data_IF_325665998968
#
_entry.id   IF_325665998968
#
_cell.length_a   1.000
_cell.length_b   1.000
_cell.length_c   1.000
_cell.angle_alpha   90.00
_cell.angle_beta   90.00
_cell.angle_gamma   90.00
#
_symmetry.space_group_name_H-M   'P 1'
#
loop_
_entity.id
_entity.type
_entity.pdbx_description
1 polymer ?
#
# COMPACT_ATOMS: atom_id res chain seq x y z
N UNK A 1 -2.69 16.77 -36.58
CA UNK A 1 -3.48 16.09 -35.55
C UNK A 1 -2.46 14.83 -34.70
N UNK A 2 -2.19 15.17 -33.53
CA UNK A 2 -1.45 13.99 -32.90
C UNK A 2 -2.88 13.55 -32.37
N UNK A 3 -3.73 12.38 -32.37
CA UNK A 3 -4.39 11.52 -31.72
C UNK A 3 -3.93 11.69 -30.35
N UNK A 4 -4.44 12.43 -28.88
CA UNK A 4 -4.35 12.61 -28.12
C UNK A 4 -3.71 11.09 -27.48
N UNK A 5 -2.49 10.93 -26.70
CA UNK A 5 -2.68 9.62 -25.86
C UNK A 5 -3.98 8.86 -24.87
N UNK A 6 -4.52 8.47 -25.11
CA UNK A 6 -5.18 7.80 -24.13
C UNK A 6 -4.86 7.91 -22.77
N UNK A 7 -4.95 8.33 -21.98
CA UNK A 7 -4.01 8.51 -20.94
C UNK A 7 -4.66 7.12 -19.92
N UNK A 8 -3.84 6.43 -19.75
CA UNK A 8 -4.33 4.96 -19.26
C UNK A 8 -5.23 5.34 -17.60
N UNK A 9 -5.60 6.64 -17.02
CA UNK A 9 -5.84 6.49 -15.97
C UNK A 9 -5.13 5.84 -14.71
N UNK A 10 -4.18 6.31 -14.53
CA UNK A 10 -3.54 4.83 -13.95
C UNK A 10 -3.45 5.51 -12.06
N UNK A 11 -4.36 6.37 -11.78
CA UNK A 11 -4.73 6.75 -10.02
C UNK A 11 -6.21 6.24 -9.92
N UNK A 12 -7.08 6.64 -11.48
CA UNK A 12 -8.15 5.78 -10.98
C UNK A 12 -7.81 4.39 -10.74
N UNK A 13 -7.25 3.78 -12.05
CA UNK A 13 -6.85 2.29 -12.47
C UNK A 13 -6.55 1.61 -10.95
N UNK A 14 -5.29 2.52 -10.31
CA UNK A 14 -4.51 1.68 -8.83
C UNK A 14 -5.30 1.68 -7.94
N UNK A 15 -6.45 2.64 -7.82
CA UNK A 15 -7.56 2.54 -6.14
C UNK A 15 -8.74 1.95 -6.64
N UNK A 16 -8.81 1.65 -7.32
CA UNK A 16 -10.10 0.50 -8.17
C UNK A 16 -9.83 -0.91 -8.07
N UNK A 17 -8.17 -0.92 -8.43
CA UNK A 17 -7.89 -2.18 -8.01
C UNK A 17 -7.19 -2.31 -6.67
N UNK A 18 -6.99 -1.53 -6.07
CA UNK A 18 -6.84 -1.77 -4.29
C UNK A 18 -8.43 -1.88 -3.80
N UNK A 19 -9.37 -1.66 -3.76
CA UNK A 19 -10.56 -1.57 -3.14
C UNK A 19 -10.67 -2.94 -3.86
N UNK A 20 -10.83 -3.30 -4.84
CA UNK A 20 -11.57 -4.66 -5.43
C UNK A 20 -10.35 -6.15 -4.96
N UNK A 21 -9.04 -5.55 -5.22
CA UNK A 21 -7.92 -6.92 -4.06
C UNK A 21 -8.45 -6.55 -2.82
N UNK A 22 -8.66 -5.49 -2.11
CA UNK A 22 -9.24 -5.56 -0.90
C UNK A 22 -10.42 -6.67 -1.00
N UNK A 23 -11.47 -6.22 -1.48
CA UNK A 23 -12.77 -6.82 -1.00
C UNK A 23 -13.01 -8.00 -1.77
N UNK A 24 -11.85 -8.39 -2.55
CA UNK A 24 -11.84 -10.25 -2.76
C UNK A 24 -11.44 -10.88 -1.98
N UNK A 25 -10.22 -9.74 -1.22
CA UNK A 25 -9.48 -11.33 0.02
C UNK A 25 -9.95 -10.81 1.41
N UNK A 26 -10.61 -10.46 1.73
CA UNK A 26 -11.57 -10.20 2.85
C UNK A 26 -12.56 -11.54 3.22
N UNK A 27 -13.35 -11.58 2.22
CA UNK A 27 -13.51 -13.19 2.86
C UNK A 27 -12.30 -14.52 3.00
N UNK A 28 -11.74 -14.68 2.86
CA UNK A 28 -10.19 -15.06 2.19
C UNK A 28 -9.41 -15.32 3.86
N UNK A 29 -9.33 -14.10 4.21
CA UNK A 29 -8.35 -13.47 5.49
C UNK A 29 -8.52 -14.83 6.70
N UNK A 30 -7.49 -14.67 7.12
CA UNK A 30 -7.23 -15.61 8.21
C UNK A 30 -7.59 -17.35 7.66
N UNK A 31 -7.40 -18.04 6.47
CA UNK A 31 -7.46 -18.75 6.07
C UNK A 31 -6.40 -19.74 5.56
N UNK A 32 -6.16 -20.81 5.49
CA UNK A 32 -5.00 -21.49 4.56
C UNK A 32 -6.02 -21.71 3.45
N UNK A 33 -5.12 -22.18 2.56
CA UNK A 33 -5.68 -22.29 0.80
C UNK A 33 -6.33 -23.45 0.70
N UNK A 34 -6.31 -24.63 1.38
CA UNK A 34 -7.07 -26.19 1.62
C UNK A 34 -8.42 -25.31 1.80
N UNK A 35 -8.75 -23.97 2.62
CA UNK A 35 -9.89 -24.22 3.56
C UNK A 35 -10.48 -22.86 2.40
N UNK A 36 -9.86 -22.39 1.98
CA UNK A 36 -10.51 -21.17 0.93
C UNK A 36 -10.92 -21.92 -0.60
N UNK A 37 -10.19 -23.32 -0.60
CA UNK A 37 -10.78 -23.83 -2.01
C UNK A 37 -11.51 -24.77 -1.76
N UNK A 38 -11.91 -25.10 -0.45
CA UNK A 38 -13.00 -25.58 -0.41
C UNK A 38 -14.82 -25.11 0.12
N UNK A 39 -14.11 -23.93 0.55
CA UNK A 39 -15.37 -22.87 0.43
C UNK A 39 -15.97 -21.79 -0.82
N UNK A 40 -14.90 -21.60 -1.56
CA UNK A 40 -14.98 -21.11 -2.68
C UNK A 40 -15.12 -21.74 -3.82
N UNK A 41 -14.08 -22.59 -4.22
CA UNK A 41 -13.84 -23.45 -5.24
C UNK A 41 -12.50 -22.97 -5.91
N UNK A 42 -12.17 -23.35 -7.11
CA UNK A 42 -10.93 -22.76 -7.70
C UNK A 42 -10.67 -21.28 -7.50
N UNK A 43 -9.79 -21.30 -7.34
CA UNK A 43 -9.09 -19.58 -6.85
C UNK A 43 -9.17 -19.03 -8.47
N UNK A 44 -8.78 -19.35 -9.76
CA UNK A 44 -8.92 -18.73 -10.85
C UNK A 44 -10.25 -18.32 -11.10
N UNK A 45 -11.59 -19.42 -10.91
CA UNK A 45 -13.13 -19.13 -10.38
C UNK A 45 -12.93 -17.24 -9.24
N UNK A 46 -12.41 -17.41 -8.29
CA UNK A 46 -12.83 -16.33 -7.62
C UNK A 46 -13.60 -15.04 -8.02
N UNK A 47 -15.06 -14.88 -7.55
CA UNK A 47 -16.07 -13.96 -8.59
C UNK A 47 -15.55 -13.30 -7.01
N UNK A 48 -15.96 -11.72 -7.19
CA UNK A 48 -16.10 -10.39 -6.24
C UNK A 48 -17.68 -10.75 -5.68
N UNK A 49 -17.08 -10.40 -3.91
CA UNK A 49 -18.24 -10.75 -3.27
C UNK A 49 -19.25 -9.74 -3.62
N UNK A 50 -21.01 -10.24 -3.26
CA UNK A 50 -21.72 -8.92 -4.03
C UNK A 50 -22.55 -9.23 -2.30
N UNK A 51 -22.81 -7.83 -1.19
CA UNK A 51 -21.68 -6.57 -1.90
C UNK A 51 -19.99 -6.89 -2.08
N UNK A 52 -19.57 -6.32 -2.37
CA UNK A 52 -18.03 -5.98 -2.29
C UNK A 52 -17.61 -5.18 -1.45
N UNK A 53 -17.70 -5.85 -0.24
CA UNK A 53 -17.38 -5.00 0.94
C UNK A 53 -15.94 -4.74 1.18
N UNK A 54 -15.39 -3.70 1.23
CA UNK A 54 -14.05 -3.41 1.91
C UNK A 54 -13.45 -2.84 3.17
N UNK A 55 -12.12 -3.20 3.55
CA UNK A 55 -11.25 -2.85 5.36
C UNK A 55 -10.97 -2.49 5.38
N UNK A 56 -10.11 -2.19 6.30
CA UNK A 56 -9.10 -1.35 6.68
C UNK A 56 -8.42 -1.19 5.78
N UNK A 57 -7.79 -1.33 5.13
CA UNK A 57 -6.97 -1.17 3.82
C UNK A 57 -7.52 0.26 3.03
N UNK A 58 -8.34 -0.07 2.32
CA UNK A 58 -9.94 0.81 1.42
C UNK A 58 -9.78 1.90 2.49
N UNK A 59 -10.28 1.83 3.79
CA UNK A 59 -10.73 2.42 4.27
C UNK A 59 -9.67 3.80 5.42
N UNK A 60 -8.51 3.05 5.32
CA UNK A 60 -7.47 3.68 5.78
C UNK A 60 -6.64 4.55 4.11
N UNK A 61 -6.53 3.70 3.09
CA UNK A 61 -6.24 4.52 1.75
C UNK A 61 -7.06 5.54 1.31
N UNK A 62 -8.19 5.68 1.84
CA UNK A 62 -9.30 7.49 1.30
C UNK A 62 -8.95 7.91 2.60
N UNK A 63 -8.61 7.80 4.06
CA UNK A 63 -8.70 8.43 4.64
C UNK A 63 -7.68 9.19 4.90
N UNK A 64 -6.30 8.72 4.13
CA UNK A 64 -5.02 9.17 3.76
C UNK A 64 -4.73 10.19 2.49
N UNK A 65 -5.64 9.85 1.24
CA UNK A 65 -6.22 10.37 0.29
C UNK A 65 -6.94 11.85 0.25
N UNK A 66 -7.86 11.37 1.51
CA UNK A 66 -8.17 12.87 1.98
C UNK A 66 -7.50 13.87 3.23
N UNK A 67 -6.67 13.22 3.51
CA UNK A 67 -5.89 14.38 4.75
C UNK A 67 -4.29 14.85 3.65
N UNK A 68 -4.07 14.16 2.73
CA UNK A 68 -3.69 14.33 1.37
C UNK A 68 -3.75 15.59 0.77
N UNK A 69 -4.75 15.74 0.44
CA UNK A 69 -5.83 16.82 -0.65
C UNK A 69 -5.91 17.57 -0.01
N UNK A 70 -6.45 17.64 1.57
CA UNK A 70 -6.57 18.73 2.83
C UNK A 70 -5.04 19.32 3.15
N UNK A 71 -3.54 18.69 3.15
CA UNK A 71 -2.60 19.12 3.10
C UNK A 71 -2.27 19.92 1.57
N UNK A 72 -2.06 19.13 0.95
CA UNK A 72 -1.82 20.17 -0.43
C UNK A 72 -2.64 20.89 -1.01
N UNK A 73 -4.11 21.07 -1.18
CA UNK A 73 -5.16 22.18 -1.27
C UNK A 73 -4.07 24.28 -0.47
N UNK A 74 -3.61 23.22 0.66
CA UNK A 74 -3.07 24.06 1.95
C UNK A 74 -1.57 24.79 1.60
N UNK A 75 -1.35 24.12 0.29
CA UNK A 75 0.14 24.60 -0.48
C UNK A 75 1.55 23.52 -0.48
N UNK A 76 2.42 24.20 -0.60
CA UNK A 76 3.40 22.69 -1.12
C UNK A 76 3.87 21.99 0.59
N UNK A 77 3.76 20.61 -0.10
CA UNK A 77 3.69 19.68 1.06
C UNK A 77 5.12 19.37 1.69
N UNK A 78 4.86 19.61 2.75
CA UNK A 78 6.12 19.23 3.92
C UNK A 78 5.26 18.52 5.19
N UNK A 79 6.37 17.94 6.53
CA UNK A 79 5.50 17.03 7.33
C UNK A 79 4.79 18.13 8.12
N UNK A 80 4.62 19.00 8.89
CA UNK A 80 3.84 19.99 9.75
C UNK A 80 2.01 19.83 8.73
N UNK A 81 2.48 20.10 7.43
CA UNK A 81 1.42 20.31 6.17
C UNK A 81 0.28 18.94 6.14
N UNK A 82 1.46 17.90 5.88
CA UNK A 82 0.69 16.26 6.06
C UNK A 82 0.43 16.40 7.14
N UNK A 83 1.15 15.76 8.31
CA UNK A 83 0.98 15.48 9.96
C UNK A 83 -0.04 15.38 10.25
N UNK A 84 -0.96 16.52 10.32
CA UNK A 84 -2.00 17.42 10.81
C UNK A 84 -3.40 16.49 9.97
N UNK A 85 -3.63 17.02 8.53
CA UNK A 85 -4.74 15.90 7.86
C UNK A 85 -4.84 15.03 8.21
N UNK A 86 -3.82 14.11 8.60
CA UNK A 86 -3.74 12.87 8.52
C UNK A 86 -4.01 12.29 9.77
N UNK A 87 -3.50 12.89 10.84
CA UNK A 87 -3.52 12.63 12.29
C UNK A 87 -5.07 12.82 12.32
N UNK A 88 -5.88 13.79 11.61
CA UNK A 88 -7.33 14.00 11.84
C UNK A 88 -8.05 13.28 11.35
N UNK A 89 -8.06 12.46 10.52
CA UNK A 89 -8.58 11.66 8.75
C UNK A 89 -8.26 10.04 9.53
N UNK A 90 -6.97 10.00 10.09
CA UNK A 90 -7.23 8.42 11.12
C UNK A 90 -7.40 8.46 12.20
N UNK A 91 -7.82 9.33 13.13
CA UNK A 91 -8.53 9.79 14.29
C UNK A 91 -10.38 9.80 13.98
N UNK A 92 -10.49 9.97 12.91
CA UNK A 92 -11.84 9.97 12.39
C UNK A 92 -12.04 8.52 11.94
N UNK A 93 -11.42 7.85 11.28
CA UNK A 93 -11.43 6.88 10.63
C UNK A 93 -11.67 5.77 11.91
N UNK A 94 -10.87 5.89 13.33
CA UNK A 94 -10.37 5.31 14.06
C UNK A 94 -11.96 5.09 15.20
N UNK A 95 -12.89 6.34 14.83
CA UNK A 95 -13.76 6.65 15.83
C UNK A 95 -15.27 6.18 14.84
N UNK A 96 -14.85 6.02 14.13
CA UNK A 96 -16.28 5.59 12.58
C UNK A 96 -16.59 3.99 13.27
N UNK A 97 -17.99 3.99 13.24
CA UNK A 97 -18.53 2.42 13.52
C UNK A 97 -18.40 1.51 12.30
N UNK A 98 -17.59 1.84 11.29
CA UNK A 98 -17.21 1.58 9.92
C UNK A 98 -15.89 0.77 10.00
N UNK A 99 -15.24 1.26 11.39
CA UNK A 99 -14.15 0.47 11.40
C UNK A 99 -14.56 -0.67 12.26
N UNK A 100 -15.04 -2.10 11.61
CA UNK A 100 -15.37 -3.15 12.28
C UNK A 100 -14.74 -3.82 11.42
N UNK A 101 -13.83 -3.73 10.52
CA UNK A 101 -13.69 -4.67 9.27
C UNK A 101 -12.11 -4.86 9.39
N UNK A 102 -11.60 -6.15 10.08
CA UNK A 102 -10.35 -6.73 9.88
C UNK A 102 -9.33 -5.34 10.78
N UNK A 103 -9.34 -4.28 11.17
CA UNK A 103 -8.34 -2.89 12.16
C UNK A 103 -7.44 -3.89 12.78
N UNK A 104 -5.99 -3.79 12.61
CA UNK A 104 -4.86 -3.95 13.10
C UNK A 104 -5.10 -3.23 14.46
N UNK A 105 -4.34 -4.21 15.54
CA UNK A 105 -4.28 -3.57 16.76
C UNK A 105 -3.22 -2.41 16.96
N UNK A 106 -2.17 -2.51 16.05
CA UNK A 106 -1.22 -1.45 15.95
C UNK A 106 -2.08 0.17 15.48
N UNK A 107 -2.99 0.18 14.45
CA UNK A 107 -3.44 1.25 14.10
C UNK A 107 -4.61 1.45 14.77
N UNK A 108 -5.33 0.90 15.70
CA UNK A 108 -6.30 1.49 16.70
C UNK A 108 -5.71 1.40 17.84
N UNK A 109 -4.59 0.99 18.36
CA UNK A 109 -3.75 1.80 19.28
C UNK A 109 -3.10 3.02 19.25
N UNK A 110 -2.51 3.33 18.18
CA UNK A 110 -1.90 4.50 17.61
C UNK A 110 -2.81 5.81 17.02
N UNK A 111 -4.19 5.46 17.00
CA UNK A 111 -4.91 6.29 16.53
C UNK A 111 -6.01 6.57 18.04
N UNK A 112 -5.94 5.56 18.46
CA UNK A 112 -6.45 6.18 20.03
C UNK A 112 -5.23 7.24 20.65
N UNK A 113 -3.56 7.15 20.71
CA UNK A 113 -2.97 7.83 20.97
C UNK A 113 -2.88 9.39 20.67
N UNK A 114 -3.28 8.91 19.20
CA UNK A 114 -3.07 10.59 18.34
C UNK A 114 -4.27 10.83 18.86
N UNK A 115 -5.27 10.70 19.19
CA UNK A 115 -6.67 11.22 19.32
C UNK A 115 -6.45 12.31 20.47
N UNK A 116 -5.14 12.17 21.33
CA UNK A 116 -4.86 12.94 22.37
C UNK A 116 -3.71 13.95 21.58
N UNK A 117 -4.42 15.32 21.06
CA UNK A 117 -3.86 16.32 20.60
C UNK A 117 -2.55 17.19 20.90
N UNK A 118 -2.73 17.14 22.28
CA UNK A 118 -1.32 17.33 22.91
C UNK A 118 0.09 16.33 22.89
N UNK A 119 -0.10 15.40 22.06
CA UNK A 119 0.87 14.36 22.12
C UNK A 119 1.43 14.27 20.63
N UNK A 120 2.79 14.08 20.63
CA UNK A 120 4.14 14.38 19.80
C UNK A 120 3.39 13.02 19.23
N UNK A 121 3.47 12.83 17.78
CA UNK A 121 3.00 11.58 17.00
C UNK A 121 3.79 10.96 17.11
N UNK A 122 5.53 11.04 17.15
CA UNK A 122 6.51 10.00 17.51
C UNK A 122 6.27 9.39 19.21
N UNK A 123 5.49 9.57 20.05
CA UNK A 123 4.97 8.92 21.11
C UNK A 123 3.64 8.25 21.32
N UNK A 124 2.70 8.31 19.41
CA UNK A 124 1.54 7.47 19.59
C UNK A 124 2.54 6.91 18.62
N UNK A 125 3.13 6.74 17.93
CA UNK A 125 4.15 5.26 16.81
C UNK A 125 4.14 4.59 18.04
N UNK A 126 3.89 3.33 17.33
CA UNK A 126 4.13 1.96 17.84
C UNK A 126 5.47 1.94 17.20
N UNK A 127 6.63 1.91 18.18
CA UNK A 127 7.98 1.89 17.39
C UNK A 127 8.82 0.69 17.11
N UNK A 128 8.11 -0.62 17.63
CA UNK A 128 8.38 -1.98 17.27
C UNK A 128 7.54 -2.75 16.05
N UNK A 129 6.32 -2.05 15.88
CA UNK A 129 5.75 -2.70 14.56
C UNK A 129 5.70 -2.27 13.06
N UNK A 130 5.95 -3.17 12.42
CA UNK A 130 6.36 -3.37 11.30
C UNK A 130 5.27 -3.93 10.51
N UNK A 131 3.73 -3.84 10.68
CA UNK A 131 2.76 -4.50 9.98
C UNK A 131 2.17 -3.71 8.62
N UNK A 132 1.78 -4.56 7.79
CA UNK A 132 1.44 -4.28 6.48
C UNK A 132 0.14 -2.89 6.90
N UNK A 133 -0.38 -2.85 7.95
CA UNK A 133 -1.20 -1.20 7.70
C UNK A 133 -0.34 -0.41 7.76
N UNK A 134 1.35 -0.61 7.83
CA UNK A 134 1.69 0.54 6.82
C UNK A 134 1.90 1.09 5.55
N UNK A 135 2.15 0.10 4.76
CA UNK A 135 2.25 0.14 3.22
C UNK A 135 0.91 -0.52 2.41
N UNK A 136 -0.03 -1.00 2.75
CA UNK A 136 -1.27 -1.10 2.30
C UNK A 136 -1.96 0.10 1.96
N UNK A 137 -2.08 0.94 2.69
CA UNK A 137 -2.61 2.06 2.34
C UNK A 137 -1.93 3.25 1.61
N UNK A 138 -0.61 3.27 1.46
CA UNK A 138 0.08 3.81 1.02
C UNK A 138 0.15 4.39 -0.48
N UNK A 139 -0.64 4.06 -1.72
CA UNK A 139 -0.32 4.17 -2.57
C UNK A 139 -0.93 5.55 -3.20
N UNK A 140 -1.90 6.55 -2.47
CA UNK A 140 -1.98 7.99 -2.76
C UNK A 140 -1.08 8.61 -3.00
N UNK A 141 0.50 8.05 -2.26
CA UNK A 141 1.77 8.89 -2.33
C UNK A 141 2.43 8.45 -3.90
N UNK A 142 1.84 6.87 -4.27
CA UNK A 142 2.90 6.87 -5.42
C UNK A 142 2.03 7.84 -6.78
N UNK A 143 0.56 7.72 -6.26
CA UNK A 143 0.06 8.51 -7.92
C UNK A 143 -0.45 10.24 -7.88
N UNK A 144 -0.13 10.73 -6.81
CA UNK A 144 -0.70 12.34 -6.54
C UNK A 144 0.52 13.23 -7.48
N UNK A 145 0.13 13.81 -8.17
CA UNK A 145 1.47 13.98 -9.07
C UNK A 145 2.01 15.71 -8.59
N UNK A 146 2.81 15.83 -9.25
CA UNK A 146 3.48 16.94 -8.48
C UNK A 146 4.65 16.93 -6.90
N UNK A 147 4.68 15.84 -7.21
CA UNK A 147 5.53 15.70 -5.51
C UNK A 147 6.56 16.00 -5.73
N UNK A 148 7.52 16.18 -5.31
CA UNK A 148 9.48 15.59 -5.82
C UNK A 148 9.34 14.01 -5.05
N UNK A 149 11.03 13.43 -5.47
CA UNK A 149 10.99 12.37 -4.56
C UNK A 149 11.15 12.37 -3.23
N UNK A 150 11.86 13.45 -2.51
CA UNK A 150 11.87 13.83 -0.89
C UNK A 150 10.51 13.83 -0.70
N UNK A 151 9.88 14.39 -1.56
CA UNK A 151 8.41 14.93 -0.74
C UNK A 151 7.84 13.34 -0.45
N UNK A 152 7.82 12.38 -1.61
CA UNK A 152 7.07 11.11 -1.64
C UNK A 152 7.36 10.26 -0.56
N UNK A 153 8.75 10.33 -0.83
CA UNK A 153 9.64 9.48 0.41
C UNK A 153 9.27 9.40 1.50
N UNK A 154 9.80 11.20 1.91
CA UNK A 154 9.13 11.88 3.50
C UNK A 154 7.97 11.46 3.77
N UNK A 155 6.76 11.96 3.04
CA UNK A 155 4.96 11.28 3.42
C UNK A 155 4.74 9.99 3.33
N UNK A 156 5.46 9.19 2.74
CA UNK A 156 4.74 7.84 3.04
C UNK A 156 5.94 7.25 4.31
N UNK A 157 6.82 7.51 4.61
CA UNK A 157 7.74 7.23 5.49
C UNK A 157 6.85 8.25 6.86
N UNK A 158 6.36 9.39 6.60
CA UNK A 158 5.77 9.46 8.03
C UNK A 158 3.96 9.19 8.19
N UNK A 159 3.93 8.96 6.79
CA UNK A 159 2.17 8.48 7.15
C UNK A 159 2.08 6.88 7.92
N UNK A 160 3.48 6.30 7.18
CA UNK A 160 3.53 5.13 7.73
C UNK A 160 3.60 5.37 9.59
N UNK A 161 4.80 6.10 9.76
CA UNK A 161 5.32 6.14 11.51
C UNK A 161 4.05 7.29 12.30
N UNK A 162 2.58 7.50 11.58
CA UNK A 162 1.56 8.13 12.47
C UNK A 162 0.95 6.62 13.33
N UNK A 163 1.37 5.33 12.71
CA UNK A 163 0.94 4.32 13.64
C UNK A 163 2.10 2.97 13.63
N UNK A 164 3.01 3.17 12.72
CA UNK A 164 3.89 1.79 12.51
C UNK A 164 5.49 2.83 12.55
N UNK A 165 6.21 2.79 13.81
CA UNK A 165 7.20 3.69 14.05
C UNK A 165 8.77 2.68 13.50
N UNK A 166 8.22 1.33 13.46
CA UNK A 166 9.86 1.10 12.62
C UNK A 166 9.85 0.90 11.53
N UNK A 167 11.35 0.51 11.68
CA UNK A 167 12.19 1.58 10.53
C UNK A 167 11.82 0.81 8.96
N UNK A 168 11.52 -0.78 8.81
CA UNK A 168 11.05 -1.81 7.80
C UNK A 168 10.08 -1.37 7.28
N UNK A 169 9.00 -1.09 8.42
CA UNK A 169 7.31 -0.01 7.93
C UNK A 169 7.32 1.03 7.26
N UNK A 170 8.63 2.26 8.14
CA UNK A 170 8.95 3.26 7.00
C UNK A 170 9.56 2.83 5.51
N UNK A 171 10.10 2.10 5.62
CA UNK A 171 10.96 1.72 4.32
C UNK A 171 10.02 1.08 3.19
N UNK A 172 9.15 0.44 3.99
CA UNK A 172 8.34 -0.62 3.19
C UNK A 172 7.37 0.16 2.44
N UNK A 173 7.20 0.57 2.89
CA UNK A 173 5.76 2.17 2.71
C UNK A 173 6.20 2.95 1.35
N UNK A 174 7.42 3.26 1.59
CA UNK A 174 8.27 4.31 0.62
C UNK A 174 8.62 3.35 -0.39
N UNK A 175 9.27 2.45 -0.37
CA UNK A 175 9.26 1.50 -1.58
C UNK A 175 8.20 1.06 -2.55
N UNK A 176 6.69 0.88 -1.88
CA UNK A 176 5.09 0.67 -2.04
C UNK A 176 5.27 1.47 -2.96
N UNK A 177 5.27 3.12 -2.06
CA UNK A 177 4.82 4.45 -3.07
C UNK A 177 6.09 4.19 -4.31
N UNK A 178 6.82 4.58 -4.32
CA UNK A 178 7.94 4.51 -5.53
C UNK A 178 7.39 3.08 -6.68
N UNK A 179 7.17 2.19 -5.79
CA UNK A 179 6.88 1.07 -6.75
C UNK A 179 5.72 1.17 -7.87
N UNK A 180 4.30 2.24 -7.15
CA UNK A 180 2.78 2.49 -7.82
C UNK A 180 3.71 3.76 -8.46
N UNK A 181 4.17 4.44 -8.66
CA UNK A 181 4.78 5.44 -9.48
C UNK A 181 5.38 4.68 -10.48
N UNK A 182 6.61 4.32 -10.52
CA UNK A 182 7.74 3.86 -11.40
C UNK A 182 6.13 2.90 -12.24
N UNK A 183 5.31 2.27 -11.73
CA UNK A 183 4.10 1.64 -12.58
C UNK A 183 3.39 2.36 -13.61
N UNK A 184 3.12 3.80 -12.88
CA UNK A 184 1.97 4.52 -13.19
C UNK A 184 2.68 5.34 -14.12
N UNK A 185 4.00 5.45 -14.19
CA UNK A 185 4.83 6.37 -15.33
C UNK A 185 5.32 5.42 -16.48
N UNK A 186 5.05 4.06 -16.05
CA UNK A 186 5.18 3.17 -17.49
C UNK A 186 6.47 2.58 -17.39
N UNK A 187 7.08 2.28 -16.34
CA UNK A 187 8.56 1.33 -16.01
C UNK A 187 7.89 0.07 -16.25
N UNK A 188 8.79 -0.62 -17.06
CA UNK A 188 8.75 -1.97 -17.60
C UNK A 188 8.32 -3.08 -16.78
N UNK A 189 7.25 -4.25 -16.00
CA UNK A 189 7.51 -4.70 -14.76
C UNK A 189 8.48 -5.69 -14.97
N UNK A 190 9.22 -6.02 -16.16
CA UNK A 190 10.43 -7.11 -16.19
C UNK A 190 11.96 -6.57 -15.30
N UNK A 191 11.57 -4.67 -15.36
CA UNK A 191 12.73 -4.40 -14.70
C UNK A 191 12.75 -3.51 -13.46
N UNK A 192 11.22 -3.52 -13.23
CA UNK A 192 10.53 -3.24 -11.84
C UNK A 192 11.80 -3.67 -10.35
N UNK A 193 11.56 -4.60 -9.97
CA UNK A 193 12.41 -5.38 -8.76
C UNK A 193 13.74 -4.85 -9.07
N UNK A 194 14.45 -4.51 -10.18
CA UNK A 194 16.00 -3.87 -10.08
C UNK A 194 16.16 -2.57 -9.87
N UNK A 195 15.07 -1.74 -10.24
CA UNK A 195 14.73 -0.61 -9.94
C UNK A 195 14.57 -0.17 -8.34
N UNK A 196 13.49 -1.25 -7.87
CA UNK A 196 13.08 -1.10 -6.61
C UNK A 196 14.37 -1.22 -5.91
N UNK A 197 15.69 -2.38 -6.01
CA UNK A 197 17.10 -2.53 -5.38
C UNK A 197 17.50 -1.36 -5.15
N UNK A 198 17.83 -1.05 -6.40
CA UNK A 198 18.37 0.52 -6.74
C UNK A 198 18.13 1.29 -5.96
N UNK A 199 16.93 1.94 -5.75
CA UNK A 199 16.38 2.90 -4.76
C UNK A 199 16.84 2.65 -3.46
N UNK A 200 16.37 1.47 -3.16
CA UNK A 200 16.86 0.47 -1.89
C UNK A 200 18.41 0.86 -1.69
N UNK A 201 18.79 0.23 -1.98
CA UNK A 201 20.34 0.84 -1.58
C UNK A 201 20.61 2.54 -1.62
N UNK A 202 20.27 3.19 -2.73
CA UNK A 202 20.43 4.41 -2.49
C UNK A 202 20.02 5.25 -1.42
N UNK A 203 18.99 5.08 -1.04
CA UNK A 203 18.45 5.52 0.02
C UNK A 203 18.58 4.51 1.65
N UNK A 204 19.75 3.54 1.33
CA UNK A 204 19.96 2.63 2.56
C UNK A 204 20.26 3.49 3.63
N UNK A 205 20.75 4.38 3.91
CA UNK A 205 21.52 5.41 4.90
C UNK A 205 20.59 6.83 5.21
N UNK A 206 19.23 6.85 4.56
CA UNK A 206 18.79 8.52 4.37
C UNK A 206 17.85 8.11 4.99
N UNK A 207 18.26 8.90 6.44
CA UNK A 207 16.72 9.38 6.99
C UNK A 207 16.16 10.54 7.17
N UNK A 208 15.26 10.83 6.87
CA UNK A 208 13.91 11.69 6.42
C UNK A 208 13.98 12.99 7.80
N UNK A 209 15.00 13.17 8.38
CA UNK A 209 14.79 13.79 9.76
C UNK A 209 14.15 15.00 9.76
N UNK A 210 13.87 15.79 8.47
CA UNK A 210 12.74 17.35 8.41
C UNK A 210 11.64 16.49 8.42
N UNK A 211 11.33 15.31 7.97
CA UNK A 211 9.99 14.60 8.04
C UNK A 211 9.88 14.03 9.17
N UNK A 212 10.49 13.18 9.90
CA UNK A 212 10.24 11.98 10.94
C UNK A 212 10.98 12.51 12.30
N UNK A 213 11.42 13.75 12.06
CA UNK A 213 12.56 14.46 13.44
C UNK A 213 13.08 13.44 14.08
N UNK A 214 13.42 13.30 15.42
CA UNK A 214 13.22 12.33 16.46
C UNK A 214 13.32 11.00 16.66
N UNK A 215 12.08 10.27 15.44
CA UNK A 215 11.32 9.17 16.09
C UNK A 215 12.46 8.36 15.97
N UNK A 216 13.79 7.54 15.48
CA UNK A 216 14.57 6.75 15.45
C UNK A 216 15.20 6.82 17.32
N UNK A 217 15.10 8.25 17.76
CA UNK A 217 15.78 8.17 19.33
C UNK A 217 14.82 6.93 20.42
N UNK A 218 13.51 6.80 20.07
CA UNK A 218 12.86 5.88 20.75
C UNK A 218 12.95 4.43 20.21
N UNK A 219 13.54 3.73 19.10
CA UNK A 219 13.95 2.70 18.93
C UNK A 219 14.84 2.32 19.67
N UNK A 220 15.80 3.47 20.36
CA UNK A 220 17.04 2.62 20.53
C UNK A 220 18.37 2.83 19.99
N UNK A 221 18.23 2.59 18.97
CA UNK A 221 19.25 2.80 17.62
C UNK A 221 20.31 4.16 17.98
N UNK A 222 21.66 3.69 17.68
CA UNK A 222 22.53 4.73 18.18
C UNK A 222 22.79 5.84 17.38
N UNK A 223 21.79 6.02 15.68
CA UNK A 223 22.45 6.52 14.89
C UNK A 223 20.50 7.03 14.08
N UNK A 224 20.25 7.90 13.51
CA UNK A 224 19.19 8.04 12.51
C UNK A 224 19.56 6.86 10.93
N UNK A 225 20.66 7.03 10.76
CA UNK A 225 21.22 6.38 9.59
C UNK A 225 21.41 4.73 9.77
N UNK A 226 21.59 4.28 10.98
CA UNK A 226 21.30 2.97 11.68
C UNK A 226 20.15 2.56 12.00
N UNK A 227 19.12 3.50 12.78
CA UNK A 227 17.93 3.17 12.74
C UNK A 227 17.69 2.75 11.21
N UNK A 228 17.14 3.27 9.78
CA UNK A 228 16.60 3.47 8.99
C UNK A 228 17.35 2.32 8.07
N UNK A 229 18.51 2.18 7.86
CA UNK A 229 19.40 0.99 7.70
C UNK A 229 18.48 0.02 7.67
N UNK A 230 18.43 -0.76 9.20
CA UNK A 230 17.86 -2.22 8.85
C UNK A 230 16.65 -2.26 8.54
N UNK A 231 15.87 -0.86 8.41
CA UNK A 231 14.64 -0.94 7.44
C UNK A 231 14.52 -1.48 6.30
N UNK A 232 15.73 -0.65 5.23
CA UNK A 232 16.05 -0.77 4.24
C UNK A 232 16.78 -1.99 3.78
N UNK A 233 17.38 -2.86 4.87
CA UNK A 233 18.35 -4.36 4.83
C UNK A 233 17.34 -5.21 4.93
N UNK A 234 16.24 -4.96 5.54
CA UNK A 234 14.92 -5.92 5.48
C UNK A 234 14.24 -5.85 3.93
N UNK A 235 13.86 -4.94 3.71
CA UNK A 235 13.02 -5.06 2.43
C UNK A 235 14.24 -5.10 1.20
N UNK A 236 15.25 -5.05 1.49
CA UNK A 236 16.66 -5.51 -0.17
C UNK A 236 16.46 -7.18 0.32
N UNK A 237 16.42 -7.50 1.29
CA UNK A 237 16.34 -9.08 1.36
C UNK A 237 15.12 -9.70 1.08
N UNK A 238 14.20 -8.87 1.25
CA UNK A 238 12.59 -9.45 0.58
C UNK A 238 12.39 -9.00 -0.95
N UNK A 239 13.04 -7.98 -1.60
CA UNK A 239 13.48 -7.95 -2.91
C UNK A 239 14.29 -8.91 -3.70
N UNK A 240 15.42 -9.61 -2.83
CA UNK A 240 16.56 -10.76 -2.99
C UNK A 240 15.43 -12.17 -3.52
N UNK A 241 14.22 -12.23 -2.34
CA UNK A 241 14.05 -13.69 -2.21
C UNK A 241 12.40 -13.08 -3.68
N UNK A 242 11.80 -11.90 -3.71
CA UNK A 242 11.16 -11.91 -4.78
C UNK A 242 11.87 -11.79 -6.14
N UNK A 243 12.95 -11.42 -6.13
CA UNK A 243 13.28 -11.64 -7.46
C UNK A 243 13.53 -13.67 -7.90
N UNK A 244 13.79 -14.05 -7.14
CA UNK A 244 14.08 -15.68 -7.23
C UNK A 244 12.67 -16.27 -7.33
N UNK A 245 11.62 -15.41 -6.66
CA UNK A 245 10.21 -15.88 -6.80
C UNK A 245 9.70 -16.20 -7.82
N UNK A 246 9.81 -14.85 -8.66
CA UNK A 246 9.30 -14.67 -9.97
C UNK A 246 9.95 -15.54 -11.18
N UNK A 247 10.52 -16.03 -10.93
CA UNK A 247 11.67 -16.96 -11.76
C UNK A 247 11.60 -18.53 -11.50
N UNK A 248 10.85 -19.15 -10.53
CA UNK A 248 10.51 -20.02 -9.98
C UNK A 248 9.55 -20.52 -8.95
N UNK A 249 8.63 -19.79 -8.55
CA UNK A 249 7.52 -20.10 -8.12
C UNK A 249 6.05 -20.77 -9.30
N UNK A 250 5.69 -21.55 -8.72
CA UNK A 250 4.34 -21.87 -9.53
C UNK A 250 3.42 -20.99 -9.61
N UNK A 251 2.67 -20.01 -9.65
CA UNK A 251 1.23 -19.56 -10.66
C UNK A 251 0.53 -20.40 -9.55
N UNK A 252 0.58 -21.73 -9.67
CA UNK A 252 -0.75 -23.13 -8.85
C UNK A 252 -0.01 -22.18 -7.20
N UNK A 253 1.00 -22.39 -6.73
CA UNK A 253 1.57 -22.38 -5.20
C UNK A 253 1.28 -21.38 -4.77
N UNK A 254 0.61 -20.93 -3.39
CA UNK A 254 0.41 -20.42 -2.77
C UNK A 254 1.59 -19.46 -2.17
N UNK A 255 1.71 -18.23 -2.84
CA UNK A 255 2.58 -17.27 -2.61
C UNK A 255 3.69 -16.70 -1.58
N UNK A 256 2.64 -16.83 -1.02
CA UNK A 256 2.97 -16.54 0.70
C UNK A 256 4.82 -17.39 1.45
N UNK A 257 4.71 -18.75 0.53
CA UNK A 257 5.93 -19.95 0.52
C UNK A 257 6.68 -19.27 0.00
N UNK A 258 7.13 -18.69 -1.06
CA UNK A 258 7.86 -17.82 -1.41
C UNK A 258 9.12 -16.32 -0.70
N UNK A 259 7.42 -15.93 -0.28
CA UNK A 259 7.78 -14.19 -0.40
C UNK A 259 7.20 -13.46 1.63
N UNK A 260 6.50 -14.77 1.98
CA UNK A 260 5.91 -14.16 3.09
C UNK A 260 4.35 -14.04 3.42
N UNK A 261 4.10 -14.38 4.50
CA UNK A 261 2.80 -14.36 5.08
C UNK A 261 1.75 -12.90 4.37
N UNK A 262 2.93 -12.08 4.44
CA UNK A 262 2.18 -10.64 4.35
C UNK A 262 1.76 -9.68 5.38
N UNK A 263 1.88 -10.72 6.80
CA UNK A 263 1.60 -9.61 7.72
C UNK A 263 2.41 -8.74 8.39
N UNK A 264 3.49 -8.47 7.74
CA UNK A 264 4.23 -7.51 7.61
C UNK A 264 4.96 -6.62 6.43
N UNK A 265 5.30 -5.45 6.49
CA UNK A 265 4.96 -4.79 5.29
C UNK A 265 5.84 -5.03 4.28
N UNK A 266 7.29 -5.31 4.39
CA UNK A 266 7.92 -6.10 3.45
C UNK A 266 7.88 -7.07 2.74
N UNK A 267 7.07 -8.19 3.43
CA UNK A 267 6.45 -9.15 2.88
C UNK A 267 4.92 -9.17 2.11
N UNK A 268 4.22 -8.21 2.64
CA UNK A 268 2.92 -7.53 1.80
C UNK A 268 3.24 -7.17 1.04
N UNK A 269 4.61 -5.88 0.27
CA UNK A 269 4.35 -5.78 -0.75
C UNK A 269 5.65 -6.66 -1.40
N UNK A 270 6.30 -7.32 -1.37
CA UNK A 270 7.00 -8.29 -1.91
C UNK A 270 5.94 -9.13 -2.69
N UNK A 271 5.21 -9.80 -1.44
CA UNK A 271 3.74 -10.99 -1.92
C UNK A 271 2.89 -10.25 -2.80
N UNK A 272 2.11 -8.68 -3.00
CA UNK A 272 1.56 -7.87 -3.73
C UNK A 272 2.33 -8.13 -5.20
N UNK A 273 3.28 -7.96 -5.01
CA UNK A 273 4.01 -7.40 -6.29
C UNK A 273 4.66 -8.71 -7.14
N UNK A 274 4.70 -10.30 -6.07
CA UNK A 274 4.10 -11.15 -6.72
C UNK A 274 3.24 -11.80 -7.46
N UNK A 275 2.15 -11.64 -7.20
CA UNK A 275 1.37 -12.07 -7.55
C UNK A 275 0.71 -11.14 -8.74
N UNK A 276 1.08 -9.86 -8.99
CA UNK A 276 0.74 -8.77 -10.08
C UNK A 276 2.12 -9.54 -10.97
N UNK A 277 3.04 -9.41 -10.97
CA UNK A 277 4.29 -10.56 -11.72
C UNK A 277 4.32 -11.30 -12.21
N UNK A 278 3.69 -12.38 -11.80
CA UNK A 278 3.05 -13.57 -12.37
C UNK A 278 2.22 -13.44 -13.79
N UNK A 279 0.97 -12.25 -13.38
CA UNK A 279 -0.13 -12.00 -14.34
C UNK A 279 -0.32 -10.65 -14.56
N UNK A 280 0.93 -9.99 -15.42
CA UNK A 280 1.19 -8.61 -15.56
C UNK A 280 -0.37 -8.03 -16.36
N UNK A 281 -0.67 -9.01 -17.06
CA UNK A 281 -1.82 -8.72 -18.51
C UNK A 281 -2.85 -9.68 -18.00
N UNK A 282 -3.21 -9.61 -17.03
CA UNK A 282 -4.46 -10.50 -16.21
C UNK A 282 -4.99 -9.88 -14.90
N UNK A 283 -5.21 -8.76 -14.83
CA UNK A 283 -5.26 -8.13 -13.58
C UNK A 283 -6.35 -8.83 -12.58
N UNK A 284 -7.49 -9.09 -12.98
CA UNK A 284 -8.28 -9.99 -12.36
C UNK A 284 -7.41 -11.20 -11.90
N UNK A 285 -7.02 -11.81 -12.96
CA UNK A 285 -6.51 -13.21 -12.41
C UNK A 285 -5.25 -13.17 -11.25
N UNK A 286 -4.36 -12.08 -11.63
CA UNK A 286 -3.96 -11.37 -10.43
C UNK A 286 -4.23 -10.96 -9.16
N UNK A 287 -5.42 -10.44 -9.11
CA UNK A 287 -6.39 -10.18 -7.77
C UNK A 287 -6.46 -11.27 -7.00
N UNK A 288 -7.19 -12.53 -7.95
CA UNK A 288 -7.78 -13.85 -7.54
C UNK A 288 -6.53 -14.53 -6.69
N UNK A 289 -5.58 -14.48 -7.02
CA UNK A 289 -4.29 -15.02 -6.65
C UNK A 289 -3.51 -14.38 -5.47
N UNK A 290 -3.69 -13.49 -5.65
CA UNK A 290 -3.37 -12.80 -3.97
C UNK A 290 -4.41 -12.85 -3.42
N UNK A 291 -5.58 -12.68 -3.69
CA UNK A 291 -7.11 -12.88 -2.58
C UNK A 291 -6.61 -14.52 -2.37
N UNK A 292 -6.01 -15.72 -2.75
CA UNK A 292 -6.15 -16.54 -2.34
C UNK A 292 -4.98 -17.58 -1.76
N UNK A 293 -4.68 -17.22 -0.80
CA UNK A 293 -3.08 -17.51 -0.32
C UNK A 293 -3.28 -17.67 1.17
N UNK A 294 -2.62 -18.25 2.23
CA UNK A 294 -2.60 -18.47 3.40
C UNK A 294 -2.12 -17.43 4.33
N UNK A 295 -1.58 -16.14 3.79
CA UNK A 295 -1.46 -14.67 3.97
C UNK A 295 -2.89 -14.02 4.61
N UNK A 296 -1.84 -12.77 5.36
CA UNK A 296 -2.76 -11.67 4.77
C UNK A 296 -3.77 -10.90 3.46
N UNK A 297 -4.69 -11.72 2.90
CA UNK A 297 -4.99 -11.75 1.51
C UNK A 297 -5.99 -10.48 1.38
N UNK A 298 -6.30 -9.42 1.91
CA UNK A 298 -6.91 -8.58 1.63
C UNK A 298 -5.88 -7.08 1.17
N UNK A 299 -4.72 -7.46 2.13
CA UNK A 299 -3.45 -6.75 2.53
C UNK A 299 -2.80 -7.15 0.84
N UNK A 300 -2.57 -8.02 0.86
CA UNK A 300 -1.88 -8.72 -0.46
C UNK A 300 -2.55 -8.58 -1.62
N UNK A 301 -3.78 -8.54 -1.67
CA UNK A 301 -4.40 -8.46 -2.85
C UNK A 301 -4.97 -6.92 -3.66
N UNK A 302 -5.06 -6.29 -2.04
CA UNK A 302 -4.98 -4.76 -2.18
C UNK A 302 -3.56 -3.94 -2.75
N UNK A 303 -2.95 -4.50 -2.50
CA UNK A 303 -1.18 -3.96 -2.57
C UNK A 303 -1.23 -4.75 -4.57
N UNK A 304 -1.67 -5.92 -4.67
CA UNK A 304 -1.46 -6.58 -6.25
C UNK A 304 -2.29 -5.14 -7.16
N UNK A 305 -3.61 -5.22 -6.40
CA UNK A 305 -4.52 -4.42 -7.30
C UNK A 305 -3.51 -2.85 -7.49
N UNK A 306 -3.17 -2.35 -6.78
CA UNK A 306 -2.77 -1.00 -6.78
C UNK A 306 -1.75 -1.15 -7.94
N UNK A 307 -0.27 -2.36 -7.81
CA UNK A 307 0.51 -2.40 -9.07
C UNK A 307 -0.31 -2.47 -10.17
N UNK A 308 -1.50 -3.53 -10.41
CA UNK A 308 -1.65 -4.08 -11.75
C UNK A 308 -2.65 -2.64 -11.99
N UNK A 309 -3.44 -1.88 -11.23
CA UNK A 309 -4.24 -0.76 -11.80
C UNK A 309 -2.98 0.85 -12.23
N UNK A 310 -2.15 1.05 -11.33
CA UNK A 310 -1.11 2.02 -11.58
C UNK A 310 -0.82 1.71 -13.45
N UNK A 311 -0.27 0.58 -13.39
CA UNK A 311 0.55 -0.22 -14.85
C UNK A 311 -0.70 -0.26 -15.88
N UNK A 312 -2.08 -0.55 -15.77
CA UNK A 312 -3.23 -0.61 -16.54
C UNK A 312 -3.90 0.41 -17.04
N UNK A 313 -4.38 1.03 -15.77
CA UNK A 313 -5.22 1.81 -15.79
C UNK A 313 -6.25 1.71 -15.03
N UNK A 314 -7.09 2.65 -15.72
CA UNK A 314 -8.91 2.48 -15.19
C UNK A 314 -9.51 1.43 -16.07
N UNK A 315 -9.15 1.09 -17.54
CA UNK A 315 -9.42 -0.09 -17.77
C UNK A 315 -9.54 -1.59 -17.72
N UNK A 316 -8.81 -1.48 -17.19
CA UNK A 316 -7.79 -2.84 -16.42
C UNK A 316 -9.06 -3.66 -15.86
N UNK A 317 -10.05 -3.39 -15.71
CA UNK A 317 -11.21 -3.81 -14.28
C UNK A 317 -12.61 -4.31 -14.96
N UNK A 318 -13.05 -4.99 -14.87
CA UNK A 318 -14.42 -5.55 -15.73
C UNK A 318 -15.17 -4.36 -14.42
N UNK A 319 -16.18 -3.71 -15.83
CA UNK A 319 -17.19 -2.74 -15.01
C UNK A 319 -18.25 -3.35 -13.80
N UNK A 320 -18.39 -4.19 -14.09
CA UNK A 320 -19.60 -4.86 -13.26
C UNK A 320 -18.72 -5.08 -12.07
N UNK A 321 -17.75 -5.28 -11.96
CA UNK A 321 -17.03 -5.21 -10.93
C UNK A 321 -16.25 -3.72 -9.72
N UNK A 322 -16.11 -2.84 -10.80
CA UNK A 322 -15.36 -1.43 -10.69
C UNK A 322 -17.27 -0.78 -9.92
N UNK A 323 -18.32 -0.88 -10.47
CA UNK A 323 -19.76 -0.41 -10.02
C UNK A 323 -19.85 -1.24 -8.73
N UNK A 324 -19.62 -2.31 -8.39
CA UNK A 324 -20.47 -2.98 -6.89
C UNK A 324 -19.07 -2.65 -5.86
N UNK A 325 -18.11 -1.52 -6.21
CA UNK A 325 -17.42 -1.52 -4.79
C UNK A 325 -18.03 -0.28 -3.66
N UNK A 326 -17.83 -0.58 -2.66
CA UNK A 326 -17.91 0.47 -1.31
C UNK A 326 -17.06 1.30 -1.91
N UNK A 327 -17.72 2.67 -1.11
CA UNK A 327 -16.67 3.76 -1.25
C UNK A 327 -16.86 4.29 -3.00
N UNK A 328 -16.73 3.40 -3.80
CA UNK A 328 -16.78 3.91 -5.44
C UNK A 328 -16.73 5.28 -5.78
N UNK A 329 -17.74 5.84 -5.30
CA UNK A 329 -17.70 7.47 -5.84
C UNK A 329 -16.30 8.49 -5.41
N UNK A 330 -16.04 8.08 -4.11
CA UNK A 330 -15.18 8.84 -3.44
C UNK A 330 -13.34 8.26 -3.94
N UNK A 331 -13.59 6.46 -4.23
CA UNK A 331 -12.52 6.51 -4.97
C UNK A 331 -12.07 7.08 -6.40
N UNK A 332 -13.25 7.12 -7.23
CA UNK A 332 -13.00 7.51 -8.45
C UNK A 332 -12.87 8.97 -8.58
N UNK A 333 -13.72 10.07 -7.21
CA UNK A 333 -13.44 11.10 -7.14
C UNK A 333 -11.67 11.96 -7.04
N UNK A 334 -11.09 10.74 -6.28
CA UNK A 334 -9.61 11.02 -5.81
C UNK A 334 -8.93 10.78 -7.18
N UNK A 335 -9.36 9.52 -7.90
CA UNK A 335 -8.38 8.76 -8.80
C UNK A 335 -8.47 10.21 -10.22
N UNK A 336 -9.51 10.55 -10.25
CA UNK A 336 -9.56 11.53 -11.40
C UNK A 336 -9.19 13.11 -11.63
N UNK A 337 -8.94 13.28 -10.07
CA UNK A 337 -8.75 14.63 -9.76
C UNK A 337 -6.69 13.94 -9.96
N UNK A 338 -6.09 13.03 -9.35
CA UNK A 338 -4.75 13.11 -9.81
C UNK A 338 -4.62 12.84 -11.55
N UNK A 339 -5.28 11.59 -11.93
CA UNK A 339 -5.14 11.68 -13.38
C UNK A 339 -5.42 13.20 -14.42
N UNK A 340 -6.06 13.81 -14.10
CA UNK A 340 -6.55 15.11 -14.64
C UNK A 340 -5.11 16.04 -14.16
N UNK A 341 -4.29 16.04 -13.45
CA UNK A 341 -2.99 16.87 -13.48
C UNK A 341 -1.60 16.25 -13.42
N UNK A 342 -1.75 14.75 -14.00
CA UNK A 342 -0.20 13.53 -14.31
C UNK A 342 0.17 14.23 -15.60
#
# INVERSE_FOLDING_TARGET
MTTPAVTKRAATGALTGLALGDALGFPTEFKDVPSILATHGDWRSLELPKPAVVTDDTQMTLALGRGLRTAMDRGTLGPKRLERPVREEFVEWWRSPENNRAPGNTCLRACHLLSRDERPWQDASQIHSKGCGANMRVAPLGLVPGLTDEQRAGAAQLQSALTHGHPTALAASDLTAHAVRLLAEGAEPTGLIGLLRSYAYENRTRYHAFWLGDLWTRAGDASPEQFIARGWDECLEILVRLQEAVRTASPETDPCRATGEGWIAEEALATGLLCFLLFVDEPVTALRRAACTSGDSDSIACLAGAFAGARLGADAWPADWADGIEYRDELMTLGALWDSRA
#
